data_IF_888020765852
#
_entry.id   IF_888020765852
#
_cell.length_a   1.000
_cell.length_b   1.000
_cell.length_c   1.000
_cell.angle_alpha   90.00
_cell.angle_beta   90.00
_cell.angle_gamma   90.00
#
_symmetry.space_group_name_H-M   'P 1'
#
loop_
_entity.id
_entity.type
_entity.pdbx_description
1 polymer ?
#
# COMPACT_ATOMS: atom_id res chain seq x y z
N UNK A 1 19.09 12.77 3.78
CA UNK A 1 17.64 12.39 4.18
C UNK A 1 17.63 12.34 5.64
N UNK A 2 16.73 13.21 6.20
CA UNK A 2 16.82 13.39 8.05
C UNK A 2 15.65 12.35 8.22
N UNK A 3 16.25 11.62 9.37
CA UNK A 3 14.92 10.42 9.69
C UNK A 3 12.96 10.94 9.76
N UNK A 4 13.16 12.76 9.91
CA UNK A 4 11.99 12.98 9.95
C UNK A 4 11.02 13.15 8.49
N UNK A 5 12.09 13.15 7.21
CA UNK A 5 11.62 13.47 6.00
C UNK A 5 11.35 11.51 5.13
N UNK A 6 11.07 10.25 5.47
CA UNK A 6 11.07 9.55 4.62
C UNK A 6 9.67 8.79 5.27
N UNK A 7 9.25 8.79 4.51
CA UNK A 7 7.56 7.93 4.67
C UNK A 7 7.12 6.88 4.40
N UNK A 8 6.74 6.35 5.21
CA UNK A 8 5.93 4.80 4.00
C UNK A 8 4.95 4.78 3.44
N UNK A 9 4.76 4.71 2.10
CA UNK A 9 3.82 4.41 1.35
C UNK A 9 3.33 2.87 0.76
N UNK A 10 2.02 2.69 1.08
CA UNK A 10 1.64 1.73 1.15
C UNK A 10 0.84 1.76 -0.31
N UNK A 11 0.67 1.18 -1.25
CA UNK A 11 -0.16 0.60 -2.24
C UNK A 11 -0.86 -0.55 -1.78
N UNK A 12 -1.71 -0.26 -1.20
CA UNK A 12 -3.14 -1.07 -1.17
C UNK A 12 -3.68 -1.33 -1.62
N UNK A 13 -5.09 -2.03 -1.60
CA UNK A 13 -5.82 -2.89 -2.66
C UNK A 13 -6.00 -4.12 -3.55
N UNK A 14 -4.63 -4.69 -3.44
CA UNK A 14 -4.39 -5.92 -4.06
C UNK A 14 -5.00 -6.90 -3.30
N UNK A 15 -6.00 -6.92 -2.52
CA UNK A 15 -6.45 -7.70 -0.73
C UNK A 15 -6.65 -6.32 0.07
N UNK A 16 -7.80 -6.04 0.33
CA UNK A 16 -8.22 -4.69 1.09
C UNK A 16 -7.74 -5.24 2.65
N UNK A 17 -7.95 -6.52 3.20
CA UNK A 17 -7.39 -6.87 4.42
C UNK A 17 -6.22 -7.18 4.48
N UNK A 18 -5.19 -7.42 3.64
CA UNK A 18 -3.92 -7.17 3.42
C UNK A 18 -2.91 -6.17 3.56
N UNK A 19 -3.62 -5.19 3.36
CA UNK A 19 -3.16 -3.51 3.53
C UNK A 19 -3.44 -3.08 5.01
N UNK A 20 -4.82 -3.76 5.42
CA UNK A 20 -4.69 -3.02 6.82
C UNK A 20 -3.74 -4.09 7.59
N UNK A 21 -3.84 -5.63 7.71
CA UNK A 21 -2.68 -6.17 8.35
C UNK A 21 -1.31 -5.59 8.01
N UNK A 22 -0.75 -5.19 7.08
CA UNK A 22 0.37 -4.31 6.72
C UNK A 22 0.55 -3.24 7.67
N UNK A 23 -0.46 -2.58 7.58
CA UNK A 23 -0.50 -1.18 7.82
C UNK A 23 -0.49 -1.31 9.75
N UNK A 24 -1.23 -2.46 10.45
CA UNK A 24 -1.36 -2.60 11.99
C UNK A 24 0.09 -3.25 12.42
N UNK A 25 0.67 -4.44 11.25
CA UNK A 25 1.98 -4.93 11.90
C UNK A 25 3.36 -3.90 12.08
N UNK A 26 3.12 -2.34 10.76
CA UNK A 26 3.71 -1.54 11.00
C UNK A 26 3.92 -0.70 12.56
N UNK A 27 2.25 -0.28 12.93
CA UNK A 27 2.38 0.15 14.06
C UNK A 27 2.99 -1.15 15.46
N UNK A 28 2.40 -2.02 15.26
CA UNK A 28 3.01 -3.38 16.61
C UNK A 28 4.34 -3.74 16.08
N UNK A 29 5.10 -3.42 15.18
CA UNK A 29 6.43 -3.44 15.05
C UNK A 29 7.60 -2.34 15.57
N UNK A 30 6.93 -1.15 15.43
CA UNK A 30 7.41 0.19 15.64
C UNK A 30 7.69 0.43 17.17
N UNK A 31 9.00 0.89 17.64
CA UNK A 31 9.47 0.83 18.32
C UNK A 31 8.93 2.14 19.14
N UNK A 32 7.33 2.47 19.80
CA UNK A 32 7.31 3.84 20.45
C UNK A 32 6.92 3.93 21.83
N UNK A 33 6.97 4.83 21.94
CA UNK A 33 6.70 5.30 23.48
C UNK A 33 5.36 6.48 23.85
N UNK A 34 5.24 7.19 22.46
CA UNK A 34 4.12 8.50 22.70
C UNK A 34 3.96 8.27 21.04
N UNK A 35 3.10 8.70 20.58
CA UNK A 35 2.52 8.69 19.30
C UNK A 35 3.13 9.26 18.20
N UNK A 36 4.31 10.04 18.49
CA UNK A 36 5.38 11.26 17.61
C UNK A 36 6.27 10.28 17.88
N UNK A 37 6.31 9.10 17.85
CA UNK A 37 7.47 7.94 17.80
C UNK A 37 7.14 7.15 16.49
N UNK A 38 6.02 6.81 16.49
CA UNK A 38 5.31 6.56 15.17
C UNK A 38 5.79 6.75 13.39
N UNK A 39 6.17 5.86 12.68
CA UNK A 39 6.46 6.06 11.21
C UNK A 39 5.73 7.01 10.32
N UNK A 40 5.73 8.00 10.08
CA UNK A 40 5.34 8.68 8.86
C UNK A 40 4.56 7.54 8.14
N UNK A 41 3.04 7.27 8.16
CA UNK A 41 2.90 6.43 7.13
C UNK A 41 1.67 6.72 6.40
N UNK A 42 1.54 6.84 5.11
CA UNK A 42 0.24 6.76 4.12
C UNK A 42 0.49 5.92 3.13
N UNK A 43 -1.57 5.57 3.26
CA UNK A 43 -2.09 4.11 2.44
C UNK A 43 -3.47 4.66 1.74
N UNK A 44 -3.02 3.81 0.51
CA UNK A 44 -4.08 3.73 -0.53
C UNK A 44 -4.12 2.87 -1.38
N UNK A 45 -5.60 2.70 -0.94
CA UNK A 45 -6.34 1.19 -1.05
C UNK A 45 -7.72 1.54 -2.31
N UNK A 46 -7.48 1.44 -3.44
CA UNK A 46 -8.07 1.31 -4.66
C UNK A 46 -8.64 -0.45 -5.26
N UNK A 47 -9.30 -1.61 -4.21
CA UNK A 47 -9.38 -2.47 -4.59
C UNK A 47 -10.69 -2.21 -5.74
N UNK A 48 -11.19 -1.44 -6.08
CA UNK A 48 -12.24 -1.82 -6.99
C UNK A 48 -11.41 -1.61 -8.75
N UNK A 49 -10.62 -0.94 -8.57
CA UNK A 49 -9.40 -0.32 -9.67
C UNK A 49 -8.44 -1.43 -10.22
N UNK A 50 -7.85 -2.18 -8.78
CA UNK A 50 -6.79 -3.36 -9.51
C UNK A 50 -7.24 -4.44 -9.59
N UNK A 51 -7.14 -4.56 -11.07
CA UNK A 51 -7.90 -5.93 -11.54
C UNK A 51 -7.25 -7.18 -10.54
N UNK A 52 -7.82 -8.32 -11.16
CA UNK A 52 -7.24 -9.36 -10.22
C UNK A 52 -5.98 -10.09 -11.38
N UNK A 53 -5.14 -10.32 -10.02
CA UNK A 53 -3.90 -10.64 -10.69
C UNK A 53 -3.65 -11.58 -11.08
N UNK A 54 -4.55 -13.09 -10.84
CA UNK A 54 -4.08 -14.33 -11.44
C UNK A 54 -4.94 -14.12 -12.46
N UNK A 55 -6.36 -13.85 -12.86
CA UNK A 55 -7.09 -13.94 -14.03
C UNK A 55 -6.48 -12.95 -15.12
N UNK A 56 -5.25 -12.28 -14.87
CA UNK A 56 -4.26 -11.04 -15.57
C UNK A 56 -3.37 -12.26 -15.88
N UNK A 57 -2.61 -12.85 -15.28
CA UNK A 57 -1.46 -13.74 -15.36
C UNK A 57 -1.41 -14.83 -16.12
N UNK A 58 -3.03 -15.28 -16.38
CA UNK A 58 -3.43 -16.72 -16.43
C UNK A 58 -4.23 -15.92 -18.10
N UNK A 59 -3.96 -14.56 -18.29
CA UNK A 59 -4.62 -13.87 -19.78
C UNK A 59 -6.24 -14.14 -19.92
N UNK A 60 -6.69 -14.46 -18.46
CA UNK A 60 -8.62 -14.57 -18.76
C UNK A 60 -8.95 -13.24 -18.60
N UNK A 61 -8.28 -11.99 -18.68
CA UNK A 61 -8.27 -10.41 -18.93
C UNK A 61 -7.23 -9.51 -19.17
N UNK A 62 -7.42 -9.00 -20.26
CA UNK A 62 -6.26 -7.71 -20.78
C UNK A 62 -6.63 -7.04 -19.87
N UNK A 63 -6.95 -6.46 -18.90
CA UNK A 63 -7.26 -5.55 -17.74
C UNK A 63 -5.79 -5.93 -17.15
N UNK A 64 -4.75 -4.89 -17.22
CA UNK A 64 -3.10 -5.14 -16.46
C UNK A 64 -3.80 -4.48 -14.82
N UNK A 65 -3.38 -4.96 -13.86
CA UNK A 65 -3.48 -4.50 -12.53
C UNK A 65 -1.92 -3.22 -12.53
N UNK A 66 -1.38 -3.14 -13.07
CA UNK A 66 -0.03 -2.37 -13.03
C UNK A 66 -0.27 -0.96 -13.47
N UNK A 67 -1.52 -0.69 -13.86
CA UNK A 67 -1.85 0.19 -14.10
C UNK A 67 -2.48 1.10 -12.81
N UNK A 68 -3.32 0.79 -12.22
CA UNK A 68 -3.92 1.24 -11.19
C UNK A 68 -2.97 1.11 -9.63
N UNK A 69 -1.86 0.25 -9.75
CA UNK A 69 -0.82 0.26 -8.55
C UNK A 69 -0.19 1.18 -9.18
N UNK A 70 0.36 1.85 -10.49
CA UNK A 70 1.25 3.04 -10.65
C UNK A 70 0.28 4.06 -10.82
N UNK A 71 -0.97 3.94 -10.91
CA UNK A 71 -1.84 5.69 -10.37
C UNK A 71 -1.74 5.46 -9.03
N UNK A 72 -1.86 4.56 -8.05
CA UNK A 72 -1.47 4.86 -6.37
C UNK A 72 -0.42 4.87 -6.12
N UNK A 73 1.03 4.51 -6.90
CA UNK A 73 1.84 5.04 -6.25
C UNK A 73 2.20 6.29 -6.59
N UNK A 74 1.51 7.05 -7.89
CA UNK A 74 1.92 8.34 -8.12
C UNK A 74 1.02 9.43 -6.92
N UNK A 75 -0.19 8.99 -6.47
CA UNK A 75 -0.52 9.70 -5.44
C UNK A 75 0.20 9.89 -3.91
N UNK A 76 1.57 8.78 -4.10
CA UNK A 76 2.52 8.67 -2.84
C UNK A 76 3.47 9.68 -2.80
N UNK A 77 3.74 9.90 -4.18
CA UNK A 77 4.70 10.36 -4.46
C UNK A 77 4.95 12.27 -3.95
#
# INVERSE_FOLDING_TARGET
MTKGDAKIGIVAGAGPYAGLDLAQKILQQTSAKIDQDYLPTISISTPADIADRTRFLLGQTTKNPAHAIFSNLTELA
#
